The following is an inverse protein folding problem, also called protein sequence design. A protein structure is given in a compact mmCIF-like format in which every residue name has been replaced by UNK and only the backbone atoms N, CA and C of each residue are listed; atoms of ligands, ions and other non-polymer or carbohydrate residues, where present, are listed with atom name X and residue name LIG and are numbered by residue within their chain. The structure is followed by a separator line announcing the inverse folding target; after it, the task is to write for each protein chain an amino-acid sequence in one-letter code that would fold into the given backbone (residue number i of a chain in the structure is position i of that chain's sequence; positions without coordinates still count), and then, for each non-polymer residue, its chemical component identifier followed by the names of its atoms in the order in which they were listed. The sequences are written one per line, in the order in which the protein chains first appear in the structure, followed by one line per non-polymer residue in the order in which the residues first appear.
data_IF_699843684154
#
_entry.id   IF_699843684154
#
_cell.length_a   1.000
_cell.length_b   1.000
_cell.length_c   1.000
_cell.angle_alpha   90.00
_cell.angle_beta   90.00
_cell.angle_gamma   90.00
#
_symmetry.space_group_name_H-M   'P 1'
#
loop_
_entity.id
_entity.type
_entity.pdbx_description
1 polymer ?
#
# COMPACT_ATOMS: atom_id res chain seq x y z
N UNK A 1 -10.64 -17.86 7.14
CA UNK A 1 -11.54 -17.18 6.27
C UNK A 1 -10.67 -15.94 5.84
N UNK A 2 -10.68 -15.28 4.53
CA UNK A 2 -9.76 -14.89 3.75
C UNK A 2 -10.60 -13.17 3.76
N UNK A 3 -11.56 -12.72 4.65
CA UNK A 3 -12.58 -12.06 4.50
C UNK A 3 -11.89 -10.89 5.24
N UNK A 4 -10.50 -11.11 5.99
CA UNK A 4 -10.35 -9.58 7.06
C UNK A 4 -9.37 -9.16 6.09
N UNK A 5 -8.64 -10.33 5.23
CA UNK A 5 -7.06 -9.62 4.38
C UNK A 5 -7.99 -8.93 3.17
N UNK A 6 -9.20 -9.39 2.89
CA UNK A 6 -10.08 -8.55 1.65
C UNK A 6 -10.17 -7.25 1.69
N UNK A 7 -11.15 -7.16 3.19
CA UNK A 7 -11.20 -6.26 3.54
C UNK A 7 -10.23 -5.21 3.90
N UNK A 8 -9.14 -5.59 4.54
CA UNK A 8 -8.03 -4.67 4.45
C UNK A 8 -7.33 -3.65 3.05
N UNK A 9 -7.57 -4.70 2.41
CA UNK A 9 -7.08 -4.38 0.95
C UNK A 9 -8.09 -3.61 0.16
N UNK A 10 -9.84 -3.42 0.92
CA UNK A 10 -10.31 -2.65 -0.15
C UNK A 10 -10.04 -1.12 0.78
N UNK A 11 -10.18 -1.39 1.82
CA UNK A 11 -9.50 0.01 2.91
C UNK A 11 -8.42 0.78 2.22
N UNK A 12 -7.43 -0.35 1.96
CA UNK A 12 -5.82 0.58 1.71
C UNK A 12 -6.46 0.94 0.40
N UNK A 13 -7.12 0.58 -0.62
CA UNK A 13 -7.18 0.75 -2.18
C UNK A 13 -7.69 2.68 -1.95
N UNK A 14 -8.47 2.88 -0.95
CA UNK A 14 -9.85 3.84 -0.52
C UNK A 14 -8.78 4.68 -0.23
N UNK A 15 -7.83 4.41 0.97
CA UNK A 15 -6.65 4.82 1.53
C UNK A 15 -6.12 5.23 0.72
N UNK A 16 -5.10 5.10 -0.37
CA UNK A 16 -4.35 5.47 -1.37
C UNK A 16 -5.01 6.33 -2.21
N UNK A 17 -6.57 6.36 -2.94
CA UNK A 17 -7.11 7.70 -3.45
C UNK A 17 -7.04 8.43 -2.92
N UNK A 18 -6.99 8.98 -1.07
CA UNK A 18 -6.75 9.87 -0.66
C UNK A 18 -6.15 10.43 1.14
N UNK A 19 -4.91 9.36 0.35
CA UNK A 19 -3.54 9.89 1.40
C UNK A 19 -2.90 10.84 0.72
N UNK A 20 -1.97 11.68 1.78
CA UNK A 20 -1.65 13.22 1.79
C UNK A 20 -0.32 13.13 1.90
N UNK A 21 -0.07 12.41 2.67
CA UNK A 21 1.09 12.53 3.27
C UNK A 21 2.10 11.42 3.05
N UNK A 22 3.63 11.58 3.06
CA UNK A 22 4.44 10.25 3.14
C UNK A 22 4.25 9.20 4.11
N UNK A 23 3.80 9.77 4.83
CA UNK A 23 3.19 8.56 6.58
C UNK A 23 2.38 7.65 6.20
N UNK A 24 1.56 8.07 5.40
CA UNK A 24 -0.05 7.71 5.10
C UNK A 24 0.24 7.00 4.04
N UNK A 25 1.23 7.37 2.91
CA UNK A 25 1.29 6.16 2.22
C UNK A 25 2.32 5.34 2.52
N UNK A 26 3.17 5.52 3.30
CA UNK A 26 4.19 3.98 3.74
C UNK A 26 3.10 3.19 4.72
N UNK A 27 1.93 3.56 5.44
CA UNK A 27 1.51 2.97 5.86
C UNK A 27 0.04 2.15 5.34
N UNK A 28 -0.06 2.84 4.28
CA UNK A 28 -0.93 1.79 3.27
C UNK A 28 0.22 0.65 2.52
N UNK A 29 1.57 1.10 2.52
CA UNK A 29 2.07 0.10 1.52
C UNK A 29 2.15 -1.04 3.16
N UNK A 30 2.70 -0.61 4.05
CA UNK A 30 2.58 -1.76 5.22
C UNK A 30 1.93 -2.88 4.92
N UNK A 31 0.40 -2.27 5.00
CA UNK A 31 -0.95 -2.84 5.21
C UNK A 31 -0.98 -4.04 3.99
N UNK A 32 -0.86 -3.31 2.57
CA UNK A 32 -0.94 -4.16 1.75
C UNK A 32 0.09 -5.31 1.55
N UNK A 33 1.37 -4.87 2.41
CA UNK A 33 2.56 -5.79 2.41
C UNK A 33 2.27 -7.37 3.35
N UNK A 34 1.40 -6.74 4.32
CA UNK A 34 1.19 -7.76 5.06
C UNK A 34 -0.19 -8.63 4.84
N UNK A 35 -0.91 -7.89 4.13
CA UNK A 35 -1.85 -8.56 3.21
C UNK A 35 -1.24 -9.98 2.23
N UNK A 36 -0.66 -9.20 1.77
CA UNK A 36 0.18 -10.15 0.71
C UNK A 36 0.75 -10.97 1.17
N UNK A 37 1.38 -11.18 2.08
CA UNK A 37 2.26 -12.39 2.44
C UNK A 37 1.00 -13.23 2.94
N UNK A 38 -0.06 -12.79 4.28
CA UNK A 38 -1.26 -13.54 5.04
C UNK A 38 -1.75 -14.23 3.19
N UNK A 39 -2.13 -13.90 2.46
CA UNK A 39 -2.91 -14.31 1.34
C UNK A 39 -1.80 -15.38 0.72
N UNK A 40 -1.06 -15.24 0.34
CA UNK A 40 -0.19 -16.32 -0.12
C UNK A 40 0.31 -17.58 0.93
N UNK A 41 0.57 -17.37 1.96
CA UNK A 41 0.09 -18.32 3.35
C UNK A 41 -0.93 -19.19 3.23
N UNK A 42 -1.95 -18.47 3.08
CA UNK A 42 -3.56 -19.22 2.75
C UNK A 42 -3.79 -19.37 1.57
N UNK A 43 -2.56 -19.89 0.96
CA UNK A 43 -3.27 -20.19 -0.82
C UNK A 43 -4.55 -19.24 -1.71
N UNK A 44 -4.32 -18.40 -1.20
CA UNK A 44 -5.47 -17.34 -2.07
C UNK A 44 -4.93 -17.58 -3.56
N UNK A 45 -5.81 -17.19 -4.56
CA UNK A 45 -6.08 -17.36 -5.83
C UNK A 45 -4.33 -15.83 -6.07
N UNK A 46 -4.22 -16.52 -7.37
CA UNK A 46 -2.72 -15.49 -7.54
C UNK A 46 -3.22 -14.00 -7.94
N UNK A 47 -4.69 -13.69 -8.17
CA UNK A 47 -5.60 -12.51 -8.89
C UNK A 47 -5.26 -11.64 -7.76
N UNK A 48 -5.89 -12.77 -6.50
CA UNK A 48 -5.65 -11.54 -4.82
C UNK A 48 -4.73 -11.43 -4.80
N UNK A 49 -3.14 -12.33 -4.68
CA UNK A 49 -2.20 -11.76 -4.33
C UNK A 49 -1.74 -10.50 -5.02
N UNK A 50 -1.82 -10.77 -6.37
CA UNK A 50 -1.52 -9.59 -7.25
C UNK A 50 -2.16 -8.64 -7.00
N UNK A 51 -3.22 -8.35 -6.17
CA UNK A 51 -3.85 -7.19 -6.23
C UNK A 51 -3.24 -6.36 -5.11
N UNK A 52 -2.62 -7.44 -3.82
CA UNK A 52 -2.09 -6.73 -2.76
C UNK A 52 -0.87 -6.20 -3.13
N UNK A 53 0.11 -6.84 -4.06
CA UNK A 53 1.28 -6.64 -4.59
C UNK A 53 1.41 -5.18 -5.03
N UNK A 54 0.27 -4.97 -6.26
CA UNK A 54 0.01 -3.70 -6.61
C UNK A 54 -0.60 -2.54 -6.06
N UNK A 55 -1.57 -2.69 -4.93
CA UNK A 55 -1.75 -1.67 -4.17
C UNK A 55 -0.48 -1.41 -3.25
N UNK A 56 0.09 -2.36 -2.60
CA UNK A 56 1.92 -1.81 -2.50
C UNK A 56 2.68 -1.16 -3.42
N UNK A 57 2.91 -1.76 -4.64
CA UNK A 57 3.59 -0.51 -5.28
C UNK A 57 3.01 0.68 -5.80
N UNK A 58 1.67 1.10 -6.24
CA UNK A 58 0.96 2.36 -6.03
C UNK A 58 1.37 3.03 -5.05
N UNK A 59 1.10 2.48 -3.51
CA UNK A 59 1.61 3.09 -2.13
C UNK A 59 2.91 3.71 -2.69
N UNK A 60 3.95 2.89 -2.45
CA UNK A 60 4.94 3.30 -2.96
C UNK A 60 5.94 4.14 -3.49
N UNK A 61 4.62 4.27 -5.00
CA UNK A 61 4.68 5.20 -5.82
C UNK A 61 4.56 6.69 -5.55
N UNK A 62 3.27 6.49 -4.57
CA UNK A 62 2.32 7.50 -4.55
C UNK A 62 3.68 8.54 -3.04
N UNK A 63 4.19 7.41 -2.34
CA UNK A 63 5.14 8.16 -1.29
C UNK A 63 6.22 8.91 -1.94
N UNK A 64 6.67 8.13 -3.30
CA UNK A 64 8.45 8.46 -3.92
C UNK A 64 7.35 10.45 -4.72
N UNK A 65 6.75 10.30 -4.56
CA UNK A 65 6.24 11.35 -5.43
C UNK A 65 5.77 12.48 -4.72
N UNK A 66 5.29 11.99 -3.76
CA UNK A 66 4.84 13.22 -2.09
C UNK A 66 6.37 13.31 -1.48
N UNK A 67 7.65 12.73 -1.72
CA UNK A 67 8.65 13.08 -1.41
C UNK A 67 9.59 13.79 -2.31
N UNK A 68 9.07 14.00 -3.30
CA UNK A 68 9.52 14.51 -4.55
C UNK A 68 9.19 15.88 -4.35
N UNK A 69 8.05 16.19 -3.41
CA UNK A 69 7.67 17.79 -3.42
C UNK A 69 7.67 18.22 -2.37
N UNK A 70 8.31 17.28 -1.70
CA UNK A 70 8.41 17.92 -0.36
C UNK A 70 9.82 18.99 -0.17
N UNK A 71 10.24 20.33 0.53
CA UNK A 71 10.89 21.06 0.19
C UNK A 71 12.10 20.54 0.33
N UNK A 72 13.40 20.99 0.05
CA UNK A 72 14.63 20.50 0.27
C UNK A 72 14.97 21.03 1.73
N UNK A 73 15.65 20.44 2.71
CA UNK A 73 16.09 20.72 3.80
C UNK A 73 17.86 20.91 3.53
N UNK A 74 18.29 22.48 3.63
CA UNK A 74 19.66 22.49 3.69
C UNK A 74 20.13 22.55 2.71
N UNK A 75 19.39 22.48 1.33
CA UNK A 75 19.97 22.83 -0.03
C UNK A 75 21.09 23.34 0.14
N UNK A 76 21.21 23.72 1.07
CA UNK A 76 22.23 24.77 0.73
C UNK A 76 22.81 24.59 -0.94
#
# INVERSE_FOLDING_TARGET
MNDTALVQLDRAQLALAECKTVMEAKQIADIAEAARVYLERTNASVETVNRAAEIRTLAERQMGEFLKQMPKNGGG
#
